data_IF_312289399657
#
_entry.id   IF_312289399657
#
_cell.length_a   1.000
_cell.length_b   1.000
_cell.length_c   1.000
_cell.angle_alpha   90.00
_cell.angle_beta   90.00
_cell.angle_gamma   90.00
#
_symmetry.space_group_name_H-M   'P 1'
#
loop_
_entity.id
_entity.type
_entity.pdbx_description
1 polymer ?
#
# COMPACT_ATOMS: atom_id res chain seq x y z
N UNK A 1 9.97 -18.16 -32.88
CA UNK A 1 9.89 -17.97 -31.60
C UNK A 1 10.72 -17.67 -30.31
N UNK A 2 10.65 -16.29 -30.36
CA UNK A 2 11.37 -15.66 -29.38
C UNK A 2 10.71 -15.64 -27.57
N UNK A 3 11.68 -16.56 -27.03
CA UNK A 3 11.03 -16.73 -26.01
C UNK A 3 11.68 -15.81 -25.13
N UNK A 4 10.45 -14.45 -25.21
CA UNK A 4 10.75 -13.49 -24.67
C UNK A 4 10.59 -13.77 -22.83
N UNK A 5 11.67 -14.25 -21.54
CA UNK A 5 11.23 -14.37 -20.44
C UNK A 5 10.90 -13.55 -19.85
N UNK A 6 9.19 -13.48 -19.58
CA UNK A 6 8.61 -12.74 -18.60
C UNK A 6 9.25 -12.47 -17.45
N UNK A 7 10.04 -11.46 -16.75
CA UNK A 7 9.80 -11.12 -15.36
C UNK A 7 8.93 -12.01 -14.69
N UNK A 8 8.67 -12.69 -13.52
CA UNK A 8 7.64 -13.05 -12.77
C UNK A 8 7.67 -11.49 -11.68
N UNK A 9 6.53 -11.03 -11.55
CA UNK A 9 6.17 -10.47 -10.14
C UNK A 9 7.20 -10.90 -8.92
N UNK A 10 7.79 -10.03 -8.42
CA UNK A 10 8.34 -10.33 -7.47
C UNK A 10 7.92 -8.57 -6.16
N UNK A 11 7.79 -8.82 -5.13
CA UNK A 11 7.40 -7.84 -4.17
C UNK A 11 8.64 -7.37 -3.89
N UNK A 12 9.25 -6.26 -3.88
CA UNK A 12 10.36 -5.46 -3.43
C UNK A 12 10.63 -5.75 -1.87
N UNK A 13 12.30 -6.50 -1.46
CA UNK A 13 12.46 -6.74 -0.52
C UNK A 13 12.19 -5.62 0.60
N UNK A 14 12.22 -4.43 0.40
CA UNK A 14 12.00 -3.46 1.39
C UNK A 14 10.46 -3.36 1.83
N UNK A 15 9.27 -3.39 0.62
CA UNK A 15 7.87 -3.47 0.55
C UNK A 15 8.01 -4.86 1.50
N UNK A 16 8.33 -5.71 1.63
CA UNK A 16 8.14 -6.90 2.04
C UNK A 16 8.56 -6.77 3.74
N UNK A 17 9.76 -6.07 3.74
CA UNK A 17 10.09 -5.74 5.61
C UNK A 17 9.36 -4.99 6.25
N UNK A 18 8.96 -3.93 5.54
CA UNK A 18 8.15 -2.55 5.89
C UNK A 18 6.83 -3.10 6.20
N UNK A 19 6.19 -3.73 5.30
CA UNK A 19 4.86 -4.24 5.92
C UNK A 19 4.39 -5.16 5.94
N UNK A 20 3.12 -5.35 6.25
CA UNK A 20 2.03 -6.58 7.34
C UNK A 20 1.10 -7.08 5.32
N UNK A 21 1.69 -8.07 4.87
CA UNK A 21 0.93 -8.88 3.74
C UNK A 21 -0.57 -9.05 3.69
N UNK A 22 -1.79 -8.33 3.42
CA UNK A 22 -2.89 -8.67 3.29
C UNK A 22 -3.79 -9.24 2.27
N UNK A 23 -3.22 -9.90 1.57
CA UNK A 23 -3.29 -10.66 0.24
C UNK A 23 -3.49 -10.17 -0.86
N UNK A 24 -4.19 -9.97 -2.00
CA UNK A 24 -4.48 -9.33 -3.38
C UNK A 24 -5.73 -9.19 -3.56
N UNK A 25 -6.06 -8.12 -4.17
CA UNK A 25 -6.82 -7.54 -5.03
C UNK A 25 -6.43 -7.09 -6.88
N UNK A 26 -7.62 -7.11 -7.85
CA UNK A 26 -7.44 -6.43 -8.96
C UNK A 26 -6.29 -7.02 -9.40
N UNK A 27 -5.12 -6.45 -9.58
CA UNK A 27 -4.05 -6.41 -9.97
C UNK A 27 -2.82 -5.93 -8.96
N UNK A 28 -3.11 -5.98 -7.93
CA UNK A 28 -1.97 -5.25 -6.59
C UNK A 28 -2.29 -6.21 -5.60
N UNK A 29 -1.05 -6.64 -4.82
CA UNK A 29 -1.10 -7.15 -3.90
C UNK A 29 -1.57 -5.43 -2.82
N UNK A 30 -2.10 -6.21 -1.74
CA UNK A 30 -2.60 -5.43 -0.56
C UNK A 30 -1.94 -5.53 0.38
N UNK A 31 -1.23 -4.44 1.23
CA UNK A 31 -0.07 -4.42 2.06
C UNK A 31 -0.62 -3.41 3.33
N UNK A 32 -0.18 -3.47 4.30
CA UNK A 32 -0.49 -2.45 5.25
C UNK A 32 1.16 -1.90 5.73
N UNK A 33 1.47 -0.77 5.93
CA UNK A 33 2.79 -0.39 6.61
C UNK A 33 3.07 -0.72 7.80
N UNK A 34 3.68 -1.20 8.05
CA UNK A 34 4.24 -1.66 9.69
C UNK A 34 4.02 -0.46 10.49
N UNK A 35 3.34 0.17 10.65
CA UNK A 35 3.55 1.41 11.77
C UNK A 35 2.44 2.43 12.35
N UNK A 36 2.43 1.80 13.43
CA UNK A 36 1.03 2.14 14.13
C UNK A 36 0.07 3.03 14.32
N UNK A 37 1.17 4.08 14.24
CA UNK A 37 0.60 5.26 14.19
C UNK A 37 -0.09 6.38 13.22
N UNK A 38 -0.69 5.51 11.98
CA UNK A 38 -1.35 5.58 10.76
C UNK A 38 -2.17 4.54 10.55
N UNK A 39 -3.17 4.47 9.96
CA UNK A 39 -3.90 3.65 9.18
C UNK A 39 -3.79 3.64 8.03
N UNK A 40 -2.40 3.08 7.04
CA UNK A 40 -1.87 3.60 5.83
C UNK A 40 -2.02 1.64 5.24
N UNK A 41 -2.68 2.06 4.50
CA UNK A 41 -2.43 0.76 3.51
C UNK A 41 -1.41 1.29 1.99
N UNK A 42 -0.72 0.34 1.28
CA UNK A 42 0.49 0.22 -0.06
C UNK A 42 -0.18 -0.94 -0.55
N UNK A 43 -0.39 -0.12 -2.08
CA UNK A 43 -1.04 -0.87 -3.21
C UNK A 43 -0.04 -1.26 -4.17
N UNK A 44 0.88 -2.56 -4.81
CA UNK A 44 1.98 -3.02 -5.51
C UNK A 44 0.84 -3.77 -6.37
N UNK A 45 1.08 -2.52 -7.82
CA UNK A 45 0.46 -3.53 -8.94
C UNK A 45 1.63 -4.75 -9.00
N UNK A 46 1.22 -5.84 -9.40
CA UNK A 46 2.01 -7.25 -9.73
C UNK A 46 2.46 -7.02 -11.24
N UNK A 47 2.82 -6.36 -11.53
CA UNK A 47 3.32 -6.05 -12.76
C UNK A 47 5.21 -5.93 -12.74
N UNK A 48 5.74 -6.32 -13.44
CA UNK A 48 7.35 -6.99 -13.14
C UNK A 48 7.82 -5.46 -13.62
N UNK A 49 8.87 -5.31 -13.01
CA UNK A 49 9.63 -3.98 -13.67
C UNK A 49 9.13 -2.30 -13.59
N UNK A 50 8.17 -2.38 -13.76
CA UNK A 50 7.32 -1.49 -13.37
C UNK A 50 7.46 -0.24 -12.24
N UNK A 51 7.87 0.90 -12.55
CA UNK A 51 8.49 1.90 -11.82
C UNK A 51 7.27 2.87 -11.42
N UNK A 52 7.17 3.43 -12.99
CA UNK A 52 6.30 4.73 -12.83
C UNK A 52 5.04 3.96 -13.09
N UNK A 53 3.47 4.87 -12.48
CA UNK A 53 2.66 4.65 -13.46
C UNK A 53 2.01 4.39 -14.81
N UNK A 54 2.99 5.34 -15.41
CA UNK A 54 2.82 5.60 -16.94
C UNK A 54 3.78 4.00 -17.45
N UNK A 55 4.12 3.14 -16.67
CA UNK A 55 4.92 2.12 -17.21
C UNK A 55 3.84 1.14 -17.15
N UNK A 56 2.46 1.35 -15.99
CA UNK A 56 1.46 0.12 -17.05
C UNK A 56 0.77 0.93 -18.00
N UNK A 57 0.26 -0.17 -19.28
CA UNK A 57 -0.79 -0.56 -19.81
C UNK A 57 -2.19 0.66 -19.18
N UNK A 58 -3.02 1.12 -20.30
CA UNK A 58 -4.22 1.62 -20.09
C UNK A 58 -4.91 0.95 -19.85
N UNK A 59 -5.26 -0.12 -19.61
CA UNK A 59 -6.22 -1.46 -18.90
C UNK A 59 -5.49 -1.09 -17.62
N UNK A 60 -4.31 -1.49 -17.20
CA UNK A 60 -3.87 -1.82 -15.98
C UNK A 60 -3.67 -0.55 -14.90
N UNK A 61 -3.62 0.75 -15.85
CA UNK A 61 -4.03 2.20 -15.25
C UNK A 61 -5.44 2.32 -14.53
N UNK A 62 -6.14 2.02 -15.77
CA UNK A 62 -8.05 1.84 -15.25
C UNK A 62 -8.35 0.85 -13.87
N UNK A 63 -7.57 -0.08 -13.85
CA UNK A 63 -7.62 -1.08 -13.07
C UNK A 63 -7.11 -0.68 -11.55
N UNK A 64 -5.73 -0.21 -11.55
CA UNK A 64 -5.03 0.25 -10.09
C UNK A 64 -5.83 1.75 -9.79
N UNK A 65 -6.46 2.06 -11.09
CA UNK A 65 -7.52 3.45 -10.26
C UNK A 65 -8.44 3.07 -9.49
N UNK A 66 -9.27 2.13 -10.08
CA UNK A 66 -10.62 1.22 -9.39
C UNK A 66 -9.83 0.18 -7.98
N UNK A 67 -8.75 -0.05 -7.87
CA UNK A 67 -8.25 -0.72 -6.75
C UNK A 67 -7.95 0.54 -6.24
N UNK A 68 -7.17 1.72 -5.98
CA UNK A 68 -6.84 2.91 -5.24
C UNK A 68 -8.25 3.00 -4.85
N UNK A 69 -9.25 3.61 -5.41
CA UNK A 69 -10.62 3.97 -5.23
C UNK A 69 -11.18 2.43 -3.98
N UNK A 70 -11.05 1.59 -4.22
CA UNK A 70 -11.61 0.63 -3.20
C UNK A 70 -10.98 0.71 -1.79
N UNK A 71 -9.69 0.18 -2.28
CA UNK A 71 -9.18 0.27 -0.80
C UNK A 71 -9.03 1.92 -0.04
N UNK A 72 -9.01 2.74 -0.70
CA UNK A 72 -8.67 4.45 0.30
C UNK A 72 -10.58 4.78 0.87
N UNK A 73 -11.58 4.03 -0.20
CA UNK A 73 -13.20 3.90 0.05
C UNK A 73 -12.82 3.01 1.66
N UNK A 74 -12.61 1.78 1.77
CA UNK A 74 -12.37 0.97 3.08
C UNK A 74 -11.98 1.59 4.26
N UNK A 75 -10.54 2.02 3.68
CA UNK A 75 -9.56 2.54 4.49
C UNK A 75 -10.32 4.27 5.46
N UNK A 76 -11.18 4.77 4.92
CA UNK A 76 -11.42 5.81 5.44
C UNK A 76 -12.85 5.42 5.78
N UNK A 77 -13.62 4.20 5.71
CA UNK A 77 -14.75 3.87 6.47
C UNK A 77 -14.10 2.96 8.09
N UNK A 78 -13.51 2.39 7.92
CA UNK A 78 -13.15 1.66 8.95
C UNK A 78 -12.13 2.52 9.76
N UNK A 79 -10.78 3.01 9.10
CA UNK A 79 -9.72 3.87 9.48
C UNK A 79 -10.34 4.83 10.76
N UNK A 80 -9.44 5.79 11.41
CA UNK A 80 -9.21 6.72 12.11
C UNK A 80 -8.93 7.95 11.78
N UNK A 81 -9.54 8.89 11.28
CA UNK A 81 -9.16 10.12 10.40
C UNK A 81 -10.03 10.90 9.87
N UNK A 82 -9.76 11.92 9.23
CA UNK A 82 -11.09 12.41 8.31
C UNK A 82 -10.15 13.13 6.88
N UNK A 83 -8.73 12.89 7.03
CA UNK A 83 -8.39 13.87 5.42
C UNK A 83 -7.80 12.17 5.25
N UNK A 84 -7.71 11.68 3.72
CA UNK A 84 -7.18 10.65 3.19
C UNK A 84 -5.73 11.43 2.36
N UNK A 85 -4.07 10.76 2.09
CA UNK A 85 -3.00 11.14 1.34
C UNK A 85 -3.29 9.96 0.82
N UNK A 86 -2.68 10.32 -0.54
CA UNK A 86 -2.64 9.26 -1.90
C UNK A 86 -1.39 9.51 -2.82
N UNK A 87 -0.37 8.77 -2.67
CA UNK A 87 0.94 8.83 -3.73
C UNK A 87 1.61 8.23 -3.91
N UNK A 88 2.11 8.32 -5.54
CA UNK A 88 3.22 7.60 -5.77
C UNK A 88 4.52 8.19 -5.62
N UNK A 89 5.34 7.70 -5.01
CA UNK A 89 6.79 8.90 -4.23
C UNK A 89 7.84 7.44 -5.31
N UNK A 90 8.16 6.49 -4.38
CA UNK A 90 9.07 5.94 -5.56
C UNK A 90 10.55 6.33 -5.00
N UNK A 91 11.37 7.35 -4.54
CA UNK A 91 12.23 8.41 -4.52
C UNK A 91 13.66 6.73 -3.90
N UNK A 92 12.86 5.98 -3.09
CA UNK A 92 13.56 5.13 -2.01
C UNK A 92 13.35 3.51 -2.44
N UNK A 93 12.11 2.70 -2.98
CA UNK A 93 11.59 1.64 -3.77
C UNK A 93 11.55 2.11 -5.06
N UNK A 94 11.91 1.88 -5.96
CA UNK A 94 11.59 2.14 -7.11
C UNK A 94 10.59 1.27 -7.73
N UNK A 95 10.34 0.36 -7.27
CA UNK A 95 8.87 -0.64 -7.66
C UNK A 95 7.76 0.14 -7.51
N UNK A 96 6.84 0.32 -8.19
CA UNK A 96 6.15 0.93 -8.14
C UNK A 96 4.42 0.76 -7.44
N UNK A 97 4.22 1.58 -6.15
CA UNK A 97 3.71 1.50 -5.42
C UNK A 97 2.59 2.64 -5.00
N UNK A 98 1.45 2.64 -4.46
CA UNK A 98 0.43 3.32 -4.35
C UNK A 98 0.37 3.41 -2.71
N UNK A 99 0.46 4.84 -1.89
CA UNK A 99 0.33 5.13 -0.52
C UNK A 99 -0.82 5.32 -0.35
N UNK A 100 -1.61 5.26 0.51
CA UNK A 100 -3.16 5.82 1.27
C UNK A 100 -2.86 5.73 2.64
N UNK A 101 -3.08 6.67 3.06
CA UNK A 101 -2.82 7.24 4.51
C UNK A 101 -4.07 7.92 5.55
N UNK A 102 -4.40 7.61 5.89
CA UNK A 102 -5.92 8.75 6.89
C UNK A 102 -5.03 9.47 7.84
N UNK A 103 -5.29 10.81 7.88
CA UNK A 103 -4.77 11.63 8.69
C UNK A 103 -5.79 12.25 9.19
N UNK A 104 -5.28 12.44 10.47
CA UNK A 104 -5.76 13.40 11.64
C UNK A 104 -4.97 14.78 12.03
N UNK A 105 -5.61 15.66 12.97
CA UNK A 105 -5.15 17.59 13.65
C UNK A 105 -4.09 16.48 14.37
N UNK A 106 -4.47 15.97 15.00
CA UNK A 106 -3.38 15.09 16.22
C UNK A 106 -2.88 13.75 16.22
N UNK A 107 -2.52 13.57 14.82
CA UNK A 107 -1.18 12.87 14.42
C UNK A 107 -0.29 12.96 14.34
N UNK A 108 0.89 12.16 14.46
CA UNK A 108 2.42 12.78 14.82
C UNK A 108 2.97 13.84 13.80
N UNK A 109 2.59 13.50 12.03
CA UNK A 109 3.44 14.00 11.08
C UNK A 109 2.34 15.28 11.05
N UNK A 110 0.98 15.90 11.18
CA UNK A 110 -0.04 16.70 10.77
C UNK A 110 0.76 18.00 11.11
N UNK A 111 0.74 19.23 10.38
CA UNK A 111 0.32 18.58 8.91
C UNK A 111 0.87 18.66 7.74
N UNK A 112 1.40 18.30 8.01
CA UNK A 112 2.99 17.78 6.56
C UNK A 112 2.26 16.24 6.48
N UNK A 113 3.86 15.89 5.53
CA UNK A 113 3.36 14.44 4.84
C UNK A 113 3.95 13.84 6.18
N UNK A 114 3.43 12.15 6.08
CA UNK A 114 4.14 11.24 6.82
C UNK A 114 5.23 10.67 6.27
N UNK A 115 5.74 10.67 5.11
CA UNK A 115 6.99 10.53 4.62
C UNK A 115 8.29 11.51 5.16
N UNK A 116 9.15 10.52 5.55
CA UNK A 116 10.16 11.02 6.51
C UNK A 116 9.92 11.94 8.16
N UNK A 117 8.67 11.92 8.22
CA UNK A 117 8.81 12.76 9.76
C UNK A 117 9.00 12.07 10.87
N UNK A 118 9.29 11.03 10.47
CA UNK A 118 9.92 10.43 12.05
C UNK A 118 9.96 9.00 11.86
N UNK A 119 10.78 7.74 12.82
CA UNK A 119 10.96 6.72 12.74
C UNK A 119 9.16 5.52 13.06
N UNK A 120 9.33 4.95 12.18
CA UNK A 120 8.36 4.38 12.02
C UNK A 120 7.96 3.31 13.65
N UNK A 121 6.67 3.20 14.37
CA UNK A 121 6.21 2.52 15.43
C UNK A 121 6.10 1.30 14.96
N UNK A 122 6.78 0.39 15.08
CA UNK A 122 6.21 -0.92 14.71
C UNK A 122 5.60 -2.42 15.25
N UNK A 123 4.49 -2.83 15.19
CA UNK A 123 3.76 -3.88 15.89
C UNK A 123 4.69 -4.46 16.35
N UNK A 124 4.01 -5.10 17.45
CA UNK A 124 4.65 -6.48 17.86
C UNK A 124 4.35 -7.50 16.82
N UNK A 125 4.82 -8.39 16.96
CA UNK A 125 4.74 -10.22 16.16
C UNK A 125 3.42 -10.23 16.44
N UNK A 126 2.95 -10.22 17.81
CA UNK A 126 1.55 -10.31 18.45
C UNK A 126 0.54 -9.63 17.40
N UNK A 127 0.60 -8.33 17.67
CA UNK A 127 -0.48 -7.33 17.33
C UNK A 127 -0.41 -7.46 15.52
N UNK A 128 1.04 -7.19 14.92
CA UNK A 128 0.90 -7.52 13.53
C UNK A 128 -0.30 -8.58 13.17
N UNK A 129 -0.25 -9.55 13.71
CA UNK A 129 -0.98 -10.66 13.26
C UNK A 129 -2.64 -10.30 13.53
N UNK A 130 -2.68 -9.78 14.56
CA UNK A 130 -4.21 -9.25 14.79
C UNK A 130 -4.40 -8.09 13.98
N UNK A 131 -4.14 -7.20 13.65
CA UNK A 131 -3.92 -6.17 12.09
C UNK A 131 -3.90 -6.82 11.23
N UNK A 132 -3.31 -7.55 10.72
CA UNK A 132 -3.58 -8.78 9.72
C UNK A 132 -4.95 -9.27 9.34
N UNK A 133 -5.14 -9.41 10.38
CA UNK A 133 -6.86 -10.24 10.60
C UNK A 133 -7.71 -9.19 10.55
N UNK A 134 -7.42 -8.47 10.92
CA UNK A 134 -8.54 -7.13 11.17
C UNK A 134 -9.00 -6.41 9.89
N UNK A 135 -7.46 -6.02 8.86
CA UNK A 135 -7.57 -5.28 7.96
C UNK A 135 -8.24 -6.27 6.82
N UNK A 136 -7.66 -7.67 6.91
CA UNK A 136 -8.69 -8.52 5.97
C UNK A 136 -9.61 -8.48 5.92
N UNK A 137 -10.21 -8.36 7.09
CA UNK A 137 -11.36 -8.60 7.26
C UNK A 137 -12.19 -7.42 6.55
N UNK A 138 -11.79 -6.26 7.33
CA UNK A 138 -12.39 -5.01 6.36
C UNK A 138 -12.63 -4.18 5.11
N UNK A 139 -11.40 -5.54 4.76
CA UNK A 139 -11.24 -5.23 3.10
C UNK A 139 -11.89 -6.33 2.48
N UNK A 140 -12.15 -7.53 2.70
CA UNK A 140 -12.92 -8.60 2.53
C UNK A 140 -11.92 -9.15 1.73
N UNK A 141 -10.88 -9.36 2.49
CA UNK A 141 -9.92 -10.50 1.79
C UNK A 141 -9.92 -12.14 2.32
N UNK A 142 -10.67 -12.16 3.36
CA UNK A 142 -10.70 -13.04 3.95
C UNK A 142 -11.56 -14.79 3.00
#
# INVERSE_FOLDING_TARGET
MTNVGYNKFALDTRLEHDTIDLGERGICRVLRFDDQRYDWLVLVPQRADCIEFIDLNEADQQQLAADVRWAATLLRQHGKGQKLNVGALGNVVAQLHIHMVLRAPDDPAWPGPVWGHSPAQRFTPVDAAKEQHRWRRWLELD
#
